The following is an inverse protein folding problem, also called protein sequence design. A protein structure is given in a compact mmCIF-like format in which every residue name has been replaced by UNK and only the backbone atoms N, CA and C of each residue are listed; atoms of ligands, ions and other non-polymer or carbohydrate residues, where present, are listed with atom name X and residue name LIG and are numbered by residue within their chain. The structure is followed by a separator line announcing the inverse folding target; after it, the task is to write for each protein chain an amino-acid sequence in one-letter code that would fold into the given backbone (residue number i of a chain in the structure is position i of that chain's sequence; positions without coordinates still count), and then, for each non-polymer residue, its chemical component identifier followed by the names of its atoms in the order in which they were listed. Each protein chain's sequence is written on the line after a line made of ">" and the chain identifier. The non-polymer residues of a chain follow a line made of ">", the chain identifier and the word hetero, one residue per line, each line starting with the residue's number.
data_IF_838496910871
#
_entry.id   IF_838496910871
#
_cell.length_a   1.000
_cell.length_b   1.000
_cell.length_c   1.000
_cell.angle_alpha   90.00
_cell.angle_beta   90.00
_cell.angle_gamma   90.00
#
_symmetry.space_group_name_H-M   'P 1'
#
loop_
_entity.id
_entity.type
_entity.pdbx_description
1 polymer ?
#
# COMPACT_ATOMS: atom_id res chain seq x y z
N UNK A 1 -22.48 35.33 -41.78
CA UNK A 1 -23.33 34.87 -40.90
C UNK A 1 -23.80 33.33 -40.45
N UNK A 2 -23.27 32.57 -40.73
CA UNK A 2 -23.34 31.42 -40.04
C UNK A 2 -21.76 30.36 -39.85
N UNK A 3 -21.88 31.40 -38.64
CA UNK A 3 -20.22 30.59 -37.61
C UNK A 3 -20.68 30.76 -36.20
N UNK A 4 -21.22 30.43 -35.57
CA UNK A 4 -21.94 30.18 -34.08
C UNK A 4 -22.53 29.17 -33.48
N UNK A 5 -22.81 28.55 -34.54
CA UNK A 5 -23.53 27.07 -33.76
C UNK A 5 -22.68 25.48 -33.66
N UNK A 6 -21.34 25.63 -33.41
CA UNK A 6 -20.52 24.56 -33.01
C UNK A 6 -20.53 24.48 -31.69
N UNK A 7 -20.78 25.59 -30.72
CA UNK A 7 -20.12 25.21 -29.88
C UNK A 7 -20.67 24.78 -28.57
N UNK A 8 -22.24 24.60 -28.80
CA UNK A 8 -23.08 25.07 -27.21
C UNK A 8 -23.49 23.14 -27.68
N UNK A 9 -23.31 22.78 -28.35
CA UNK A 9 -23.40 21.21 -28.56
C UNK A 9 -22.91 19.87 -27.22
N UNK A 10 -21.75 20.33 -26.48
CA UNK A 10 -21.04 19.13 -25.72
C UNK A 10 -21.89 19.85 -24.38
N UNK A 11 -22.05 21.69 -24.17
CA UNK A 11 -22.78 21.89 -22.89
C UNK A 11 -23.76 21.25 -22.40
N UNK A 12 -24.70 20.79 -23.38
CA UNK A 12 -26.33 20.19 -23.20
C UNK A 12 -26.01 18.70 -22.82
N UNK A 13 -25.05 18.15 -23.33
CA UNK A 13 -24.44 16.48 -23.49
C UNK A 13 -24.23 16.39 -21.77
N UNK A 14 -23.62 17.00 -21.30
CA UNK A 14 -23.10 17.11 -19.97
C UNK A 14 -24.27 17.20 -19.01
N UNK A 15 -25.28 18.38 -19.13
CA UNK A 15 -25.91 18.99 -17.95
C UNK A 15 -27.21 18.07 -18.05
N UNK A 16 -27.57 17.55 -19.17
CA UNK A 16 -28.35 16.25 -19.26
C UNK A 16 -28.15 14.56 -18.56
N UNK A 17 -26.79 14.52 -19.03
CA UNK A 17 -26.40 13.32 -17.60
C UNK A 17 -25.84 13.51 -16.48
N UNK A 18 -26.00 14.75 -16.22
CA UNK A 18 -26.74 15.28 -14.73
C UNK A 18 -27.49 15.00 -14.09
N UNK A 19 -28.56 15.06 -14.92
CA UNK A 19 -29.68 15.23 -14.37
C UNK A 19 -30.59 13.81 -14.36
N UNK A 20 -30.15 12.79 -14.77
CA UNK A 20 -30.10 11.36 -14.75
C UNK A 20 -29.57 10.66 -13.54
N UNK A 21 -28.42 11.17 -12.83
CA UNK A 21 -28.30 10.13 -12.23
C UNK A 21 -29.20 11.24 -10.32
N UNK A 22 -29.91 11.57 -10.52
CA UNK A 22 -30.75 12.59 -9.39
C UNK A 22 -31.94 11.67 -9.04
N UNK A 23 -32.40 11.09 -9.76
CA UNK A 23 -33.45 9.96 -9.73
C UNK A 23 -33.29 8.03 -9.68
N UNK A 24 -32.10 8.11 -9.03
CA UNK A 24 -31.48 6.93 -8.94
C UNK A 24 -32.24 6.50 -7.41
N UNK A 25 -33.07 5.44 -7.09
CA UNK A 25 -33.05 5.45 -5.88
C UNK A 25 -31.75 4.82 -4.47
N UNK A 26 -31.56 5.85 -3.38
CA UNK A 26 -30.10 5.66 -3.05
C UNK A 26 -30.26 4.01 -2.17
N UNK A 27 -29.25 3.59 -2.41
CA UNK A 27 -29.27 2.26 -1.75
C UNK A 27 -29.02 2.34 -0.40
N UNK A 28 -29.81 1.70 0.72
CA UNK A 28 -29.86 2.25 2.14
C UNK A 28 -28.85 1.14 2.39
N UNK A 29 -27.43 1.44 2.88
CA UNK A 29 -26.67 1.22 3.48
C UNK A 29 -26.70 0.58 4.81
N UNK A 30 -26.83 -0.95 5.43
CA UNK A 30 -26.70 -1.54 6.53
C UNK A 30 -25.28 -0.85 7.29
N UNK A 31 -25.23 -0.97 8.54
CA UNK A 31 -24.36 -0.84 9.09
C UNK A 31 -22.46 -1.18 8.95
N UNK A 32 -22.66 -2.25 8.04
CA UNK A 32 -21.06 -2.52 7.28
C UNK A 32 -21.73 -2.44 5.76
N UNK A 33 -22.11 -1.79 5.16
CA UNK A 33 -22.15 -1.29 3.52
C UNK A 33 -21.96 -2.63 3.13
N UNK A 34 -22.90 -3.84 3.38
CA UNK A 34 -23.30 -4.93 2.62
C UNK A 34 -24.70 -4.56 2.61
N UNK A 35 -25.46 -4.56 1.30
CA UNK A 35 -26.32 -4.89 1.04
C UNK A 35 -27.86 -5.55 1.75
N UNK A 36 -29.08 -4.89 2.13
CA UNK A 36 -29.85 -6.17 2.49
C UNK A 36 -30.10 -7.40 2.36
N UNK A 37 -29.81 -7.30 0.48
CA UNK A 37 -29.98 -8.43 -0.18
C UNK A 37 -28.84 -9.69 0.03
N UNK A 38 -27.61 -8.97 0.01
CA UNK A 38 -26.27 -9.90 0.35
C UNK A 38 -26.42 -10.44 1.66
N UNK A 39 -27.08 -9.84 2.41
CA UNK A 39 -27.19 -10.16 4.24
C UNK A 39 -28.05 -11.56 4.13
N UNK A 40 -28.92 -11.35 3.51
CA UNK A 40 -30.36 -12.29 3.58
C UNK A 40 -29.34 -13.49 2.68
N UNK A 41 -28.46 -13.44 1.43
CA UNK A 41 -28.12 -14.66 0.55
C UNK A 41 -27.13 -15.29 1.89
N UNK A 42 -26.05 -14.34 2.57
CA UNK A 42 -25.17 -15.23 3.40
C UNK A 42 -25.83 -16.05 4.38
N UNK A 43 -27.25 -15.41 5.22
CA UNK A 43 -27.92 -15.80 5.70
C UNK A 43 -28.56 -17.51 4.99
N UNK A 44 -28.60 -17.42 3.77
CA UNK A 44 -29.29 -18.38 3.68
C UNK A 44 -27.83 -20.02 2.86
N UNK A 45 -27.10 -19.53 2.64
CA UNK A 45 -25.45 -20.48 2.91
C UNK A 45 -25.55 -20.89 4.07
N UNK A 46 -25.74 -20.11 5.48
CA UNK A 46 -24.65 -20.95 6.58
C UNK A 46 -26.53 -21.50 7.24
N UNK A 47 -27.17 -21.63 6.73
CA UNK A 47 -28.45 -22.13 7.09
C UNK A 47 -28.97 -23.87 6.46
N UNK A 48 -28.04 -23.98 4.93
CA UNK A 48 -28.15 -24.68 4.61
C UNK A 48 -27.72 -26.09 5.41
N UNK A 49 -28.24 -27.50 5.89
CA UNK A 49 -27.43 -28.55 6.15
C UNK A 49 -26.13 -28.90 4.98
N UNK A 50 -25.19 -29.33 5.06
CA UNK A 50 -23.89 -29.70 4.25
C UNK A 50 -24.55 -31.47 4.40
N UNK A 51 -24.88 -31.70 3.09
CA UNK A 51 -25.37 -33.24 3.57
C UNK A 51 -23.83 -33.94 3.52
N UNK A 52 -23.11 -34.87 4.18
CA UNK A 52 -22.28 -35.58 4.12
C UNK A 52 -21.66 -36.47 3.09
N UNK A 53 -20.66 -36.24 2.30
CA UNK A 53 -20.40 -36.98 1.33
C UNK A 53 -19.15 -37.20 1.98
N UNK A 54 -19.80 -38.19 2.74
CA UNK A 54 -18.18 -39.10 3.46
C UNK A 54 -18.29 -40.55 2.46
N UNK A 55 -17.31 -40.57 1.89
CA UNK A 55 -17.02 -41.83 1.20
C UNK A 55 -15.94 -42.76 2.46
N UNK A 56 -15.98 -43.85 2.69
CA UNK A 56 -15.88 -44.43 3.68
C UNK A 56 -14.39 -45.05 3.01
N UNK A 57 -13.58 -44.42 4.09
CA UNK A 57 -11.55 -44.98 3.84
C UNK A 57 -11.66 -46.13 3.79
N UNK A 58 -11.06 -46.99 3.15
CA UNK A 58 -10.85 -48.69 2.84
C UNK A 58 -10.00 -49.01 4.19
N UNK A 59 -10.47 -50.01 5.10
CA UNK A 59 -8.86 -49.98 6.19
C UNK A 59 -7.87 -51.17 5.49
N UNK A 60 -6.18 -50.46 5.80
CA UNK A 60 -5.55 -51.46 6.21
C UNK A 60 -3.87 -50.45 5.48
N UNK A 61 -3.78 -50.14 6.74
CA UNK A 61 -1.93 -49.91 6.89
C UNK A 61 -1.90 -49.49 8.45
N UNK A 62 -1.93 -50.22 9.33
CA UNK A 62 -1.24 -50.56 10.46
C UNK A 62 0.35 -51.36 10.30
N UNK A 63 1.30 -50.18 10.40
CA UNK A 63 2.32 -50.40 10.63
C UNK A 63 3.16 -50.44 12.08
N UNK A 64 3.24 -51.09 12.99
CA UNK A 64 3.83 -51.42 13.89
C UNK A 64 5.47 -51.10 13.93
N UNK A 65 5.58 -50.01 14.68
CA UNK A 65 7.46 -50.45 14.94
C UNK A 65 7.87 -50.64 16.02
N UNK A 66 8.85 -51.64 16.27
CA UNK A 66 9.01 -52.44 17.54
C UNK A 66 10.11 -51.61 17.97
N UNK A 67 9.43 -51.55 19.47
CA UNK A 67 10.82 -50.94 20.44
C UNK A 67 11.74 -52.03 20.40
N UNK A 68 13.14 -51.67 20.04
CA UNK A 68 14.47 -52.32 20.56
C UNK A 68 15.09 -51.55 19.83
N UNK A 69 15.95 -50.42 20.27
CA UNK A 69 16.69 -49.42 20.19
C UNK A 69 16.89 -48.33 21.09
N UNK A 70 16.52 -48.56 22.34
CA UNK A 70 16.95 -47.52 23.28
C UNK A 70 17.45 -47.64 24.42
N UNK A 71 18.63 -48.14 24.34
CA UNK A 71 19.69 -48.18 25.39
C UNK A 71 21.57 -48.55 24.39
N UNK A 72 22.30 -48.23 24.22
CA UNK A 72 23.61 -47.94 24.57
C UNK A 72 24.18 -46.73 23.54
N UNK A 73 24.46 -45.85 24.77
CA UNK A 73 25.82 -44.25 24.79
C UNK A 73 24.92 -43.13 24.69
N UNK A 74 24.73 -43.22 26.57
CA UNK A 74 25.14 -42.02 26.93
C UNK A 74 26.47 -42.38 27.80
N UNK A 75 27.65 -41.03 27.30
CA UNK A 75 28.59 -40.89 27.75
C UNK A 75 30.00 -40.72 26.86
N UNK A 76 29.37 -39.51 25.68
CA UNK A 76 30.70 -38.77 26.06
C UNK A 76 30.45 -37.49 24.94
N UNK A 77 30.96 -36.38 25.97
CA UNK A 77 30.91 -34.65 25.27
C UNK A 77 29.57 -34.20 24.71
N UNK A 78 29.43 -33.31 26.10
CA UNK A 78 28.64 -32.03 26.08
C UNK A 78 29.56 -30.86 25.32
N UNK A 79 28.53 -31.40 24.29
CA UNK A 79 28.88 -30.22 22.86
C UNK A 79 27.59 -29.61 23.21
N UNK A 80 27.74 -28.50 23.36
CA UNK A 80 26.84 -26.82 23.24
C UNK A 80 26.43 -27.09 22.02
N UNK A 81 25.25 -26.96 21.02
CA UNK A 81 24.54 -26.14 20.22
C UNK A 81 25.27 -25.47 19.94
N UNK A 82 26.13 -25.28 18.66
CA UNK A 82 27.26 -24.40 18.18
C UNK A 82 25.88 -23.82 17.42
N UNK A 83 25.80 -22.59 18.14
CA UNK A 83 24.62 -21.46 17.29
C UNK A 83 25.61 -20.67 15.93
N UNK A 84 25.50 -21.52 14.81
CA UNK A 84 25.88 -20.86 13.22
C UNK A 84 24.49 -20.48 12.87
N UNK A 85 24.98 -18.55 12.48
CA UNK A 85 24.22 -18.63 11.83
C UNK A 85 22.55 -18.89 11.08
N UNK A 86 21.65 -19.45 11.58
CA UNK A 86 20.37 -19.62 11.38
C UNK A 86 19.45 -18.86 11.05
N UNK A 87 19.59 -17.51 11.27
CA UNK A 87 18.72 -16.76 10.98
C UNK A 87 18.61 -16.48 9.33
N UNK A 88 19.56 -17.45 8.18
CA UNK A 88 18.56 -16.91 6.66
C UNK A 88 18.35 -18.19 6.33
N UNK A 89 17.02 -17.38 5.41
CA UNK A 89 15.81 -18.31 5.13
C UNK A 89 16.69 -19.40 3.85
N UNK A 90 16.24 -20.57 3.85
CA UNK A 90 16.17 -21.21 2.71
C UNK A 90 15.44 -20.87 1.57
N UNK A 91 15.80 -20.22 0.68
CA UNK A 91 15.28 -19.41 -0.62
C UNK A 91 13.89 -20.78 -1.64
N UNK A 92 14.28 -21.81 -1.25
CA UNK A 92 12.71 -22.25 -1.47
C UNK A 92 11.49 -22.38 -1.39
N UNK A 93 11.54 -21.96 -0.08
CA UNK A 93 10.22 -21.64 0.71
C UNK A 93 9.67 -20.51 -0.25
N UNK A 94 10.44 -19.93 -0.21
CA UNK A 94 9.62 -18.19 -1.23
C UNK A 94 9.55 -18.54 -2.60
N UNK A 95 9.42 -19.74 -3.20
CA UNK A 95 8.77 -19.53 -4.42
C UNK A 95 7.57 -19.69 -5.02
N UNK A 96 6.53 -19.90 -3.88
CA UNK A 96 5.04 -19.25 -4.05
C UNK A 96 4.65 -18.03 -3.79
N UNK A 97 5.51 -17.25 -3.29
CA UNK A 97 5.19 -15.93 -2.79
C UNK A 97 5.01 -15.42 -4.00
N UNK A 98 3.58 -14.10 -3.99
CA UNK A 98 3.61 -13.89 -4.93
C UNK A 98 3.19 -12.27 -4.42
N UNK A 99 3.99 -10.73 -5.35
CA UNK A 99 3.42 -9.86 -4.88
C UNK A 99 2.39 -8.87 -5.17
N UNK A 100 1.32 -8.11 -4.80
CA UNK A 100 -0.04 -7.26 -4.77
C UNK A 100 -1.24 -8.37 -4.99
N UNK A 101 -0.63 -9.32 -3.64
CA UNK A 101 -2.05 -10.14 -3.69
C UNK A 101 -2.70 -9.92 -2.40
N UNK A 102 -4.37 -9.82 -2.37
CA UNK A 102 -4.55 -9.81 -1.16
C UNK A 102 -4.41 -10.22 -0.12
N UNK A 103 -3.97 -10.58 1.32
CA UNK A 103 -3.67 -11.63 2.38
C UNK A 103 -2.93 -11.83 1.99
N UNK A 104 -2.63 -13.31 2.96
CA UNK A 104 -1.83 -14.32 2.87
C UNK A 104 -1.94 -15.02 1.88
N UNK A 105 -2.11 -16.11 0.45
CA UNK A 105 -2.76 -17.37 -0.12
C UNK A 105 -2.26 -18.42 0.67
N UNK A 106 -3.17 -19.13 0.11
CA UNK A 106 -3.33 -20.70 0.75
C UNK A 106 -1.62 -21.15 0.66
N UNK A 107 -1.06 -20.87 -0.91
CA UNK A 107 0.17 -21.44 -1.26
C UNK A 107 1.23 -20.42 -0.43
N UNK A 108 1.08 -19.45 -0.21
CA UNK A 108 2.19 -18.72 1.05
C UNK A 108 1.87 -19.07 2.27
N UNK A 109 1.00 -19.50 2.84
CA UNK A 109 0.87 -19.42 4.25
C UNK A 109 2.11 -20.62 4.94
N UNK A 110 2.46 -21.88 4.30
CA UNK A 110 3.63 -22.32 5.08
C UNK A 110 4.91 -21.54 4.65
N UNK A 111 5.10 -20.87 4.20
CA UNK A 111 6.25 -19.60 3.92
C UNK A 111 5.97 -18.69 4.70
N UNK A 112 5.20 -17.89 4.72
CA UNK A 112 4.37 -17.01 5.72
C UNK A 112 4.49 -17.75 7.18
N UNK A 113 4.23 -18.92 7.93
CA UNK A 113 4.20 -19.49 8.91
C UNK A 113 5.71 -19.63 9.57
N UNK A 114 6.26 -20.42 8.41
CA UNK A 114 8.08 -20.63 8.74
C UNK A 114 9.19 -19.49 8.61
N UNK A 115 8.56 -18.29 8.16
CA UNK A 115 9.38 -16.93 8.29
C UNK A 115 9.17 -16.22 9.95
N UNK A 116 7.65 -16.43 10.12
CA UNK A 116 7.31 -15.77 11.89
C UNK A 116 7.66 -16.99 12.48
N UNK A 117 7.78 -18.05 12.27
CA UNK A 117 8.32 -18.83 13.29
C UNK A 117 9.84 -18.70 13.51
N UNK A 118 10.34 -18.54 12.24
CA UNK A 118 11.94 -18.29 11.97
C UNK A 118 12.32 -16.79 13.24
N UNK A 119 11.46 -16.01 12.61
CA UNK A 119 11.42 -14.31 13.11
C UNK A 119 11.25 -14.80 14.85
N UNK A 120 10.62 -15.14 15.40
CA UNK A 120 10.14 -15.50 16.86
C UNK A 120 11.06 -16.16 17.96
N UNK A 121 11.75 -17.44 16.80
CA UNK A 121 12.73 -17.81 17.44
C UNK A 121 13.86 -17.97 17.79
N UNK A 122 14.21 -16.88 16.84
CA UNK A 122 16.11 -16.43 16.35
C UNK A 122 15.88 -15.23 17.77
N UNK A 123 17.31 -15.40 18.07
CA UNK A 123 17.07 -13.52 18.94
C UNK A 123 17.09 -12.12 18.45
N UNK A 124 17.38 -11.53 18.65
CA UNK A 124 16.92 -10.05 18.66
C UNK A 124 18.36 -8.73 17.87
N UNK A 125 18.87 -9.69 18.64
CA UNK A 125 20.30 -9.12 18.91
C UNK A 125 21.25 -10.22 17.54
N UNK A 126 20.84 -11.39 16.68
CA UNK A 126 21.03 -11.78 15.84
C UNK A 126 20.39 -11.12 14.45
N UNK A 127 19.08 -11.29 15.04
CA UNK A 127 18.37 -10.84 13.36
C UNK A 127 18.96 -9.01 13.26
N UNK A 128 19.70 -8.51 13.86
CA UNK A 128 19.68 -6.80 14.00
C UNK A 128 21.36 -7.42 13.53
N UNK A 129 21.92 -7.73 13.52
CA UNK A 129 23.64 -7.62 13.14
C UNK A 129 23.41 -8.21 11.86
N UNK A 130 22.73 -9.02 11.55
CA UNK A 130 22.43 -9.67 9.68
C UNK A 130 21.21 -8.65 9.08
N UNK A 131 20.92 -7.57 9.55
CA UNK A 131 19.97 -7.19 8.93
C UNK A 131 20.44 -5.75 8.40
N UNK A 132 19.90 -5.10 7.14
CA UNK A 132 20.06 -4.10 6.14
C UNK A 132 19.53 -3.12 7.08
N UNK A 133 19.87 -1.81 6.93
CA UNK A 133 19.28 -0.48 7.19
C UNK A 133 18.98 0.23 6.06
N UNK A 134 19.68 -0.13 5.10
CA UNK A 134 20.18 1.13 3.68
C UNK A 134 19.49 0.87 2.70
N UNK A 135 18.08 -0.06 2.53
CA UNK A 135 17.11 -0.16 1.95
C UNK A 135 15.92 0.55 2.11
N UNK A 136 16.07 1.54 0.94
CA UNK A 136 14.82 2.25 0.79
C UNK A 136 13.54 1.91 0.75
N UNK A 137 12.45 2.96 1.14
CA UNK A 137 10.66 2.18 0.87
C UNK A 137 10.85 1.87 -0.93
N UNK A 138 11.24 2.75 -1.62
CA UNK A 138 10.74 3.21 -3.06
C UNK A 138 11.69 1.50 -3.25
N UNK A 139 12.98 1.14 -2.92
CA UNK A 139 13.68 0.20 -3.67
C UNK A 139 12.62 -1.39 -3.49
N UNK A 140 11.61 -1.66 -2.08
CA UNK A 140 10.95 -2.40 -2.17
C UNK A 140 9.76 -2.60 -2.77
N UNK A 141 9.18 -1.43 -2.96
CA UNK A 141 8.56 -1.33 -4.21
C UNK A 141 8.68 -1.47 -5.46
N UNK A 142 9.82 -1.07 -6.13
CA UNK A 142 10.22 -1.45 -7.25
C UNK A 142 10.99 -2.94 -7.83
N UNK A 143 12.03 -3.53 -6.41
CA UNK A 143 12.67 -4.36 -6.55
C UNK A 143 12.47 -5.68 -5.72
N UNK A 144 10.88 -5.86 -5.23
CA UNK A 144 10.44 -6.46 -4.46
C UNK A 144 11.28 -8.21 -4.50
N UNK A 145 11.13 -8.92 -5.59
CA UNK A 145 11.67 -10.13 -5.97
C UNK A 145 13.10 -10.51 -5.42
N UNK A 146 13.91 -9.06 -5.74
CA UNK A 146 15.42 -9.51 -5.16
C UNK A 146 15.53 -9.32 -3.74
N UNK A 147 14.42 -8.39 -3.02
CA UNK A 147 14.61 -8.59 -1.64
C UNK A 147 14.15 -9.62 -0.80
N UNK A 148 12.94 -10.33 -1.12
CA UNK A 148 12.58 -11.38 -0.57
C UNK A 148 13.08 -11.96 0.11
N UNK A 149 12.38 -12.31 0.97
CA UNK A 149 13.08 -12.96 2.55
C UNK A 149 14.41 -12.71 2.87
N UNK A 150 14.98 -11.39 2.47
CA UNK A 150 16.05 -10.66 3.17
C UNK A 150 15.60 -9.98 4.48
N UNK A 151 16.97 -10.41 5.87
CA UNK A 151 16.67 -9.00 7.04
C UNK A 151 16.67 -7.92 6.46
N UNK A 152 15.92 -7.16 7.27
CA UNK A 152 16.09 -6.03 6.98
C UNK A 152 15.33 -5.06 8.52
N UNK A 153 15.89 -3.94 9.11
CA UNK A 153 15.67 -2.68 10.04
C UNK A 153 15.12 -1.92 9.67
N UNK A 154 14.03 -1.58 9.97
CA UNK A 154 13.07 -0.29 9.59
C UNK A 154 13.06 0.49 10.88
N UNK A 155 13.07 1.78 11.36
CA UNK A 155 13.10 2.67 12.05
C UNK A 155 11.97 3.77 11.28
N UNK A 156 10.76 3.93 11.95
CA UNK A 156 10.01 4.86 11.98
C UNK A 156 8.93 4.92 13.39
N UNK A 157 7.73 5.75 12.96
CA UNK A 157 6.57 6.06 13.73
C UNK A 157 5.46 4.98 13.09
N UNK A 158 5.26 4.33 14.10
CA UNK A 158 4.05 3.43 14.31
C UNK A 158 3.32 4.31 14.91
N UNK A 159 1.33 4.25 13.84
CA UNK A 159 0.44 5.09 13.99
C UNK A 159 -0.94 3.97 14.20
N UNK A 160 -0.29 2.95 14.05
CA UNK A 160 -1.43 1.90 14.10
C UNK A 160 -0.73 0.23 14.80
N UNK A 161 -1.58 -0.39 16.14
CA UNK A 161 -1.34 -1.70 16.35
C UNK A 161 -2.95 -2.45 16.45
N UNK A 162 -2.81 -3.13 15.75
CA UNK A 162 -4.19 -4.16 15.87
C UNK A 162 -3.88 -5.47 16.35
N UNK A 163 -4.38 -6.53 16.99
CA UNK A 163 -4.11 -7.54 16.84
C UNK A 163 -4.87 -8.56 15.42
N UNK A 164 -3.94 -9.42 15.60
CA UNK A 164 -4.39 -10.19 13.78
C UNK A 164 -5.27 -11.35 14.74
N UNK A 165 -6.54 -11.23 14.25
CA UNK A 165 -7.92 -12.60 14.61
C UNK A 165 -6.79 -13.75 13.51
N UNK A 166 -6.73 -14.65 14.77
CA UNK A 166 -5.95 -16.03 14.03
C UNK A 166 -7.93 -16.52 13.34
N UNK A 167 -7.40 -16.65 12.07
CA UNK A 167 -8.53 -17.49 11.05
C UNK A 167 -8.07 -19.06 11.36
N UNK A 168 -9.19 -18.92 12.03
CA UNK A 168 -9.00 -21.08 12.66
C UNK A 168 -8.62 -22.20 11.84
N UNK A 169 -7.86 -23.20 12.32
CA UNK A 169 -8.67 -24.26 12.13
C UNK A 169 -7.05 -24.98 13.15
N UNK A 170 -7.45 -25.94 14.13
CA UNK A 170 -6.65 -27.06 14.73
C UNK A 170 -5.66 -27.33 15.36
N UNK A 171 -4.68 -26.57 14.65
CA UNK A 171 -3.40 -26.36 15.30
C UNK A 171 -2.88 -24.85 16.20
N UNK A 172 -3.03 -25.01 17.13
CA UNK A 172 -2.27 -23.60 17.92
C UNK A 172 -0.93 -23.40 16.89
N UNK A 173 -1.56 -22.67 16.11
CA UNK A 173 -0.50 -21.62 15.92
C UNK A 173 -0.31 -20.52 16.35
N UNK A 174 0.62 -21.37 17.88
CA UNK A 174 1.46 -20.35 18.07
C UNK A 174 1.98 -19.04 18.00
N UNK A 175 0.74 -18.16 19.36
CA UNK A 175 0.82 -17.23 20.14
C UNK A 175 0.28 -15.76 19.31
N UNK A 176 -0.79 -14.95 19.76
CA UNK A 176 -0.81 -14.03 19.44
C UNK A 176 -0.16 -12.80 18.88
N UNK A 177 -0.73 -12.83 17.44
CA UNK A 177 -0.20 -11.81 16.62
C UNK A 177 -0.24 -10.60 16.49
N UNK A 178 -0.06 -9.45 15.82
CA UNK A 178 -0.24 -8.04 16.18
C UNK A 178 0.25 -7.72 14.18
N UNK A 179 -0.89 -6.50 13.99
CA UNK A 179 -0.43 -6.11 12.55
C UNK A 179 0.04 -4.08 13.01
N UNK A 180 0.75 -4.33 12.98
CA UNK A 180 1.94 -2.74 12.75
C UNK A 180 1.55 -1.99 11.35
N UNK A 181 1.45 -0.61 11.95
CA UNK A 181 1.38 0.38 10.05
C UNK A 181 2.55 1.05 10.66
N UNK A 182 3.79 1.41 10.44
CA UNK A 182 5.04 1.87 10.47
C UNK A 182 5.28 2.91 8.91
N UNK A 183 5.32 4.18 9.75
CA UNK A 183 5.80 5.05 8.90
C UNK A 183 7.03 5.47 9.24
N UNK A 184 7.97 5.88 7.66
CA UNK A 184 9.25 6.56 7.46
C UNK A 184 8.77 7.82 6.71
N UNK A 185 10.23 8.74 6.73
CA UNK A 185 10.28 9.78 6.39
C UNK A 185 10.33 9.38 4.41
N UNK A 186 10.74 8.26 4.22
CA UNK A 186 10.34 8.26 2.88
C UNK A 186 9.46 7.15 2.36
N UNK A 187 8.39 6.83 3.12
CA UNK A 187 7.39 6.05 2.43
C UNK A 187 6.19 7.09 2.25
N UNK A 188 5.98 7.99 2.80
CA UNK A 188 5.19 9.38 2.79
C UNK A 188 3.94 8.88 3.52
N UNK A 189 2.85 8.78 2.09
CA UNK A 189 1.81 8.50 3.24
C UNK A 189 1.17 6.71 3.34
N UNK A 190 2.51 6.20 2.80
CA UNK A 190 2.12 4.68 2.64
C UNK A 190 2.73 3.61 4.13
N UNK A 191 2.38 2.90 4.41
CA UNK A 191 3.35 2.01 5.47
C UNK A 191 4.03 1.09 5.41
N UNK A 192 4.67 0.53 6.37
CA UNK A 192 5.24 -0.81 6.27
C UNK A 192 4.06 -1.47 6.97
N UNK A 193 3.87 -2.64 5.83
CA UNK A 193 2.95 -3.29 7.50
C UNK A 193 3.51 -4.24 7.65
N UNK A 194 3.49 -4.44 9.21
CA UNK A 194 4.43 -5.34 9.90
C UNK A 194 3.72 -6.16 10.84
N UNK A 195 3.88 -7.32 10.51
CA UNK A 195 3.24 -8.70 11.90
C UNK A 195 4.11 -8.69 12.73
N UNK A 196 4.01 -8.42 13.90
CA UNK A 196 4.67 -8.91 15.22
C UNK A 196 4.34 -9.82 15.60
N UNK A 197 5.24 -10.96 15.63
CA UNK A 197 5.11 -12.06 16.53
C UNK A 197 4.90 -12.34 18.08
N UNK A 198 5.54 -11.00 18.55
CA UNK A 198 5.05 -10.57 19.87
C UNK A 198 5.53 -8.99 20.02
N UNK A 199 4.17 -8.27 21.06
CA UNK A 199 4.15 -7.09 21.36
C UNK A 199 5.35 -7.25 22.45
N UNK A 200 5.68 -6.03 23.06
CA UNK A 200 6.47 -5.66 23.98
C UNK A 200 5.50 -5.16 25.14
N UNK A 201 5.69 -5.59 26.73
CA UNK A 201 4.68 -5.53 27.92
C UNK A 201 4.43 -3.47 27.22
N UNK A 202 3.50 -3.16 27.69
CA UNK A 202 3.18 -1.38 28.09
C UNK A 202 2.83 -0.81 26.30
N UNK A 203 3.12 -1.49 25.81
CA UNK A 203 3.48 -0.74 24.38
C UNK A 203 1.40 -1.09 23.40
N UNK A 204 0.59 0.49 23.25
CA UNK A 204 -0.80 0.34 23.33
C UNK A 204 -1.06 0.17 21.84
N UNK A 205 -2.58 -0.52 21.90
CA UNK A 205 -2.83 -0.78 20.47
C UNK A 205 -4.13 -0.40 19.96
N UNK A 206 -4.59 -0.32 19.24
CA UNK A 206 -5.61 0.67 18.64
C UNK A 206 -5.80 0.73 16.98
N UNK A 207 -6.35 1.19 16.24
CA UNK A 207 -6.30 1.59 14.72
C UNK A 207 -5.78 3.22 14.54
N UNK A 208 -5.82 3.91 15.78
CA UNK A 208 -4.85 5.32 15.64
C UNK A 208 -4.34 5.08 17.23
N UNK A 209 -2.90 5.37 17.18
CA UNK A 209 -1.87 5.87 18.10
C UNK A 209 -1.93 7.43 18.15
N UNK A 210 -2.37 7.75 19.12
CA UNK A 210 -2.43 9.32 19.09
C UNK A 210 -1.18 9.30 20.92
N UNK A 211 -0.23 9.94 21.38
CA UNK A 211 0.88 10.16 20.21
C UNK A 211 1.15 8.76 19.27
N UNK A 212 1.71 8.84 18.04
CA UNK A 212 2.40 7.41 17.04
C UNK A 212 3.41 7.59 17.96
N UNK A 213 3.88 5.93 18.50
CA UNK A 213 5.06 5.99 18.99
C UNK A 213 5.79 5.30 17.92
N UNK A 214 7.17 6.20 18.26
CA UNK A 214 8.58 5.74 17.38
C UNK A 214 9.43 4.51 17.61
N UNK A 215 9.90 3.91 16.95
CA UNK A 215 9.78 2.66 17.36
C UNK A 215 10.97 1.88 15.99
N UNK A 216 11.78 0.62 16.13
CA UNK A 216 12.64 0.05 15.32
C UNK A 216 11.71 -1.44 15.70
N UNK A 217 11.86 -1.95 14.20
CA UNK A 217 11.68 -3.23 13.67
C UNK A 217 12.36 -3.70 12.91
N UNK A 218 12.87 -5.27 13.24
CA UNK A 218 13.72 -6.42 12.73
C UNK A 218 13.28 -7.51 12.01
N UNK A 219 13.12 -7.87 10.86
CA UNK A 219 12.86 -9.03 10.46
C UNK A 219 12.47 -8.74 8.62
N UNK A 220 11.97 -10.23 8.24
CA UNK A 220 12.21 -10.66 6.67
C UNK A 220 11.30 -9.41 6.19
N UNK A 221 11.90 -9.02 4.75
CA UNK A 221 10.58 -8.51 3.87
C UNK A 221 10.06 -9.93 3.26
N UNK A 222 8.52 -10.19 3.51
CA UNK A 222 8.18 -11.37 3.25
C UNK A 222 7.57 -11.08 1.34
N UNK A 223 6.63 -9.76 1.11
CA UNK A 223 6.63 -9.34 -0.15
C UNK A 223 6.07 -7.92 -0.07
N UNK A 224 5.32 -7.76 -1.74
CA UNK A 224 4.56 -5.96 -1.14
C UNK A 224 3.52 -6.90 -1.48
N UNK A 225 2.70 -6.39 -0.19
CA UNK A 225 1.07 -6.97 0.05
C UNK A 225 0.14 -5.76 -0.28
N UNK A 226 -1.50 -6.32 -0.91
CA UNK A 226 -2.69 -5.53 -1.32
C UNK A 226 -3.40 -5.60 -0.34
N UNK A 227 -3.73 -4.35 0.03
CA UNK A 227 -4.70 -3.85 0.89
C UNK A 227 -5.81 -2.83 0.51
N UNK A 228 -7.41 -3.38 1.48
CA UNK A 228 -8.29 -2.23 0.98
C UNK A 228 -8.22 -0.97 1.97
N UNK A 229 -8.37 0.19 1.92
CA UNK A 229 -8.80 1.32 2.34
C UNK A 229 -10.61 1.46 2.24
N UNK A 230 -11.25 2.00 2.95
CA UNK A 230 -12.52 2.47 2.76
C UNK A 230 -12.70 2.85 0.98
N UNK A 231 -11.86 3.38 0.43
CA UNK A 231 -12.29 3.96 -1.04
C UNK A 231 -10.87 3.41 -2.10
N UNK A 232 -10.21 2.49 -1.56
CA UNK A 232 -8.79 2.16 -2.74
C UNK A 232 -8.45 1.22 -2.27
N UNK A 233 -7.73 0.67 -3.49
CA UNK A 233 -6.89 -0.55 -3.12
C UNK A 233 -5.51 0.08 -2.69
N UNK A 234 -4.60 -0.36 -1.80
CA UNK A 234 -3.16 0.34 -2.10
C UNK A 234 -2.39 -0.88 -1.55
N UNK A 235 -0.81 -0.86 -1.89
CA UNK A 235 0.08 -1.86 -1.99
C UNK A 235 1.63 -1.68 -0.91
N UNK A 236 1.67 -2.13 -0.20
CA UNK A 236 2.98 -1.96 0.84
C UNK A 236 3.81 -3.22 1.16
N UNK A 237 4.71 -2.63 1.25
CA UNK A 237 5.71 -3.68 1.95
C UNK A 237 5.22 -4.38 3.04
N UNK A 238 5.38 -5.77 3.31
CA UNK A 238 4.82 -6.87 4.25
C UNK A 238 6.23 -7.24 4.85
N UNK A 239 6.61 -6.87 6.29
CA UNK A 239 7.73 -7.12 6.87
C UNK A 239 7.44 -8.60 8.07
N UNK A 240 7.73 -9.92 8.16
CA UNK A 240 7.11 -10.30 9.44
C UNK A 240 8.44 -10.15 10.34
N UNK A 241 8.34 -10.16 11.80
CA UNK A 241 9.30 -9.43 12.40
C UNK A 241 9.17 -10.20 14.20
N UNK A 242 9.87 -10.30 14.63
CA UNK A 242 9.73 -10.48 15.96
C UNK A 242 9.09 -9.82 17.15
N UNK A 243 9.58 -8.90 17.30
CA UNK A 243 8.74 -8.11 17.99
C UNK A 243 9.35 -6.50 17.67
N UNK A 244 8.88 -5.00 18.18
CA UNK A 244 9.14 -3.70 18.23
C UNK A 244 10.60 -3.58 19.25
N UNK A 245 11.19 -2.61 19.05
CA UNK A 245 12.05 -1.97 20.15
C UNK A 245 11.52 -0.25 19.92
N UNK A 246 10.90 -0.37 20.95
CA UNK A 246 10.54 1.76 21.18
C UNK A 246 11.41 2.70 21.62
N UNK A 247 11.66 3.59 20.91
CA UNK A 247 13.04 4.10 20.87
C UNK A 247 12.64 5.32 22.02
N UNK A 248 13.14 5.68 22.76
CA UNK A 248 13.11 6.60 24.38
C UNK A 248 13.78 8.18 23.68
N UNK A 249 13.52 8.55 22.72
CA UNK A 249 13.72 9.44 21.78
C UNK A 249 12.94 9.71 20.36
N UNK A 250 11.55 10.15 20.63
CA UNK A 250 10.70 11.51 19.36
C UNK A 250 9.38 11.99 19.82
N UNK A 251 10.44 13.40 20.17
CA UNK A 251 9.40 13.82 19.55
C UNK A 251 8.57 14.09 18.27
N UNK A 252 7.94 12.83 17.87
CA UNK A 252 7.71 12.96 16.40
C UNK A 252 7.58 14.10 15.48
N UNK A 253 8.75 14.36 14.82
CA UNK A 253 8.62 15.15 13.86
C UNK A 253 8.23 14.47 12.48
N UNK A 254 7.40 13.55 12.36
CA UNK A 254 6.01 13.10 11.77
C UNK A 254 5.08 14.99 11.73
N UNK A 255 5.96 15.53 10.38
CA UNK A 255 5.21 16.49 10.02
C UNK A 255 3.81 15.70 9.67
N UNK A 256 2.67 16.50 10.00
CA UNK A 256 1.47 15.92 9.17
C UNK A 256 1.37 15.77 7.81
N UNK A 257 0.99 14.86 7.25
CA UNK A 257 1.12 14.67 5.78
C UNK A 257 0.27 16.25 4.89
N UNK A 258 0.93 16.96 5.39
CA UNK A 258 0.11 17.98 4.38
C UNK A 258 0.08 17.84 2.81
N UNK A 259 -1.32 17.22 2.51
CA UNK A 259 -1.96 16.75 1.46
C UNK A 259 -1.61 17.69 -0.10
N UNK A 260 0.02 17.85 -0.54
CA UNK A 260 0.62 18.27 -1.03
C UNK A 260 0.24 18.53 -2.17
N UNK A 261 -1.05 17.34 -2.98
CA UNK A 261 -1.41 17.03 -4.19
C UNK A 261 -2.39 17.91 -4.60
N UNK A 262 -2.65 19.09 -3.52
CA UNK A 262 -3.27 20.15 -3.62
C UNK A 262 -2.37 21.39 -4.38
N UNK A 263 -1.40 21.64 -3.79
CA UNK A 263 -0.67 22.59 -3.83
C UNK A 263 -0.12 22.72 -5.66
N UNK A 264 0.54 21.59 -6.06
CA UNK A 264 0.56 21.16 -7.57
C UNK A 264 -0.39 21.21 -8.54
N UNK A 265 -1.09 20.36 -7.90
CA UNK A 265 -2.68 20.54 -8.98
C UNK A 265 -2.45 22.40 -9.30
N UNK A 266 -2.93 23.29 -8.10
CA UNK A 266 -3.06 25.03 -7.85
C UNK A 266 -1.67 25.49 -9.11
N UNK A 267 -0.31 25.30 -8.96
CA UNK A 267 0.48 25.53 -9.18
C UNK A 267 0.69 25.25 -11.09
N UNK A 268 0.05 24.02 -11.32
CA UNK A 268 -0.15 23.19 -12.66
C UNK A 268 -1.21 24.48 -13.29
N UNK A 269 -2.17 24.86 -12.60
CA UNK A 269 -3.06 25.39 -12.98
C UNK A 269 -3.18 26.68 -13.46
N UNK A 270 -2.12 27.70 -12.54
CA UNK A 270 -2.08 28.83 -12.42
C UNK A 270 -0.42 28.92 -13.82
N UNK A 271 0.60 27.75 -14.20
CA UNK A 271 0.82 28.07 -15.19
C UNK A 271 0.40 27.64 -15.97
N UNK A 272 -0.95 26.54 -16.50
CA UNK A 272 -1.04 26.83 -17.73
C UNK A 272 -2.33 27.99 -18.01
N UNK A 273 -2.74 28.86 -17.17
CA UNK A 273 -3.47 29.93 -17.19
C UNK A 273 -2.72 30.86 -17.37
N UNK A 274 -1.38 31.18 -17.16
CA UNK A 274 -0.75 32.66 -17.17
C UNK A 274 -0.27 32.24 -18.58
N UNK A 275 -0.24 31.15 -19.37
CA UNK A 275 0.50 30.75 -20.91
C UNK A 275 -1.03 31.34 -21.82
N UNK A 276 -2.48 31.08 -21.43
CA UNK A 276 -3.68 31.37 -21.78
C UNK A 276 -3.48 33.18 -22.33
N UNK A 277 -3.25 33.65 -20.68
CA UNK A 277 -3.10 35.28 -20.60
C UNK A 277 -2.48 35.30 -21.67
N UNK A 278 -1.21 35.09 -21.17
CA UNK A 278 0.19 35.75 -22.18
C UNK A 278 -0.43 35.49 -23.66
N UNK A 279 -0.78 34.21 -23.97
CA UNK A 279 -1.11 34.08 -25.45
C UNK A 279 -2.02 34.72 -25.99
N UNK A 280 -3.32 35.38 -25.25
CA UNK A 280 -4.67 36.36 -25.73
C UNK A 280 -3.77 37.85 -25.98
N UNK A 281 -2.93 37.67 -24.79
CA UNK A 281 -2.43 39.50 -24.78
C UNK A 281 -1.58 39.71 -26.40
N UNK A 282 -0.60 38.84 -26.75
CA UNK A 282 0.23 38.70 -28.16
C UNK A 282 -0.56 38.90 -28.74
N UNK A 283 -1.67 37.85 -28.68
CA UNK A 283 -2.62 38.12 -30.22
C UNK A 283 -3.58 39.39 -30.07
N UNK A 284 -3.74 40.27 -29.26
CA UNK A 284 -4.24 40.97 -28.89
C UNK A 284 -3.48 42.49 -29.61
N UNK A 285 -2.37 42.34 -28.99
CA UNK A 285 -1.28 43.38 -29.45
C UNK A 285 -0.74 43.17 -30.90
N UNK A 286 -0.97 41.49 -31.34
CA UNK A 286 -0.51 41.15 -32.95
C UNK A 286 -1.40 41.84 -34.01
N UNK A 287 -2.93 41.67 -33.45
CA UNK A 287 -4.24 42.32 -34.25
C UNK A 287 -4.26 43.96 -34.09
N UNK A 288 -3.85 44.75 -33.19
CA UNK A 288 -3.96 45.88 -32.98
C UNK A 288 -2.69 46.93 -34.08
N UNK A 289 -1.35 45.91 -33.78
CA UNK A 289 -0.60 46.26 -34.97
C UNK A 289 -1.05 46.23 -36.69
N UNK A 290 -1.47 44.97 -36.99
CA UNK A 290 -2.66 44.96 -38.06
C UNK A 290 -3.36 45.53 -38.66
N UNK A 291 -4.11 46.35 -37.32
CA UNK A 291 -5.00 47.16 -37.35
C UNK A 291 -4.37 48.54 -37.86
N UNK A 292 -3.33 48.98 -37.28
CA UNK A 292 -2.59 50.05 -38.04
C UNK A 292 -2.98 50.60 -39.30
N UNK A 293 -4.00 51.21 -39.53
CA UNK A 293 -3.99 51.77 -40.80
C UNK A 293 -2.38 52.37 -41.47
N UNK A 294 -2.66 51.54 -43.07
CA UNK A 294 -1.28 52.58 -43.83
C UNK A 294 -1.91 54.10 -43.71
N UNK A 295 -0.82 54.44 -42.90
CA UNK A 295 -0.77 55.86 -42.43
C UNK A 295 -0.53 56.69 -44.32
N UNK A 296 -1.73 57.03 -44.70
CA UNK A 296 -1.89 57.77 -46.17
C UNK A 296 -0.48 58.15 -46.37
N UNK A 297 0.00 57.60 -47.74
CA UNK A 297 1.13 57.94 -48.50
C UNK A 297 0.19 59.92 -48.90
N UNK A 298 0.96 60.88 -48.28
CA UNK A 298 0.56 61.95 -48.55
C UNK A 298 0.65 62.01 -50.07
N UNK A 299 -0.26 62.33 -51.26
CA UNK A 299 -0.17 62.15 -52.42
C UNK A 299 0.61 63.48 -52.53
N UNK A 300 1.78 63.58 -53.32
CA UNK A 300 2.85 64.84 -53.38
C UNK A 300 1.95 66.01 -53.64
N UNK A 301 2.12 66.72 -52.66
CA UNK A 301 0.98 69.01 -53.08
C UNK A 301 0.81 68.56 -54.97
N UNK A 302 -0.17 68.75 -55.47
CA UNK A 302 -0.60 69.13 -56.99
C UNK A 302 -0.15 70.26 -56.74
N UNK A 303 1.24 70.57 -57.28
CA UNK A 303 1.22 72.28 -58.37
C UNK A 303 1.12 72.52 -59.45
N UNK A 304 -0.18 71.85 -59.94
CA UNK A 304 -1.06 71.64 -61.53
C UNK A 304 -1.35 73.69 -61.44
N UNK A 305 -1.67 74.12 -60.28
CA UNK A 305 -1.70 75.56 -60.19
C UNK A 305 -0.77 76.65 -60.55
N UNK A 306 0.39 76.66 -60.66
CA UNK A 306 1.56 76.89 -61.11
C UNK A 306 2.13 77.22 -62.44
N UNK A 307 1.24 76.33 -63.25
CA UNK A 307 1.29 76.86 -64.55
C UNK A 307 0.02 77.23 -65.36
N UNK A 308 -0.05 78.52 -65.03
CA UNK A 308 -1.12 79.41 -65.98
C UNK A 308 -0.16 80.75 -66.90
N UNK A 309 -0.37 80.76 -67.90
CA UNK A 309 0.68 81.91 -68.79
C UNK A 309 -0.14 83.11 -68.76
#
# INVERSE_FOLDING_TARGET
>A
MILWAMTLAPALLVMGWSLRQARLPKPEFGPAGITAEENQRLKRILREPREEASSPLRGDAIRVVTASEQSKRDADETLAPQAGSDARLDKSILALIKDNTFGVTAAEKPAYDAILAKARNTSLAELESLARNDVPFAVLMLEADRFRGELLTIEGDIRRINRLAVLSSDEPTVGEFFEAWLFTADSGLNPYRVVLASLPDGVPTGDELTPSIHARVTGYFFKRYSYATANDFHTAPLLLVKTLTPLANSKSAATPPTNNSRSLTFLAIGVLGAFVVVGLAVEIVAHRRRRRPEESKESPPDFSWLKRP
#
